data_IF_907073344088
#
_entry.id   IF_907073344088
#
_cell.length_a   1.000
_cell.length_b   1.000
_cell.length_c   1.000
_cell.angle_alpha   90.00
_cell.angle_beta   90.00
_cell.angle_gamma   90.00
#
_symmetry.space_group_name_H-M   'P 1'
#
loop_
_entity.id
_entity.type
_entity.pdbx_description
1 polymer ?
#
# COMPACT_ATOMS: atom_id res chain seq x y z
N UNK A 1 -4.70 16.15 9.47
CA UNK A 1 -3.56 16.84 10.16
C UNK A 1 -3.27 17.57 8.40
N UNK A 2 -3.64 18.87 8.45
CA UNK A 2 -3.48 20.01 7.56
C UNK A 2 -2.09 20.27 7.01
N UNK A 3 -1.45 20.02 7.84
CA UNK A 3 -0.05 20.41 8.13
C UNK A 3 0.53 19.09 7.14
N UNK A 4 0.60 18.13 8.00
CA UNK A 4 0.72 16.76 7.56
C UNK A 4 0.70 16.21 6.02
N UNK A 5 -0.83 16.81 5.47
CA UNK A 5 -1.54 16.49 4.54
C UNK A 5 -0.67 17.10 3.08
N UNK A 6 -0.79 18.57 3.36
CA UNK A 6 0.37 19.43 2.71
C UNK A 6 1.59 18.44 2.78
N UNK A 7 2.42 18.24 3.75
CA UNK A 7 3.67 17.91 3.15
C UNK A 7 3.75 16.76 2.52
N UNK A 8 3.30 15.64 2.82
CA UNK A 8 2.54 14.20 2.26
C UNK A 8 2.60 14.85 0.65
N UNK A 9 1.55 15.66 0.37
CA UNK A 9 1.04 15.93 -1.27
C UNK A 9 2.27 16.35 -1.99
N UNK A 10 3.08 17.20 -1.17
CA UNK A 10 4.31 17.64 -1.94
C UNK A 10 5.14 17.02 -2.14
N UNK A 11 5.75 16.21 -0.97
CA UNK A 11 6.92 15.41 -1.02
C UNK A 11 6.67 13.96 -2.41
N UNK A 12 5.55 13.55 -2.59
CA UNK A 12 5.45 12.41 -3.15
C UNK A 12 5.70 12.58 -4.93
N UNK A 13 4.69 13.71 -4.94
CA UNK A 13 5.30 13.42 -6.46
C UNK A 13 6.51 14.58 -6.37
N UNK A 14 7.03 14.86 -5.70
CA UNK A 14 8.64 15.25 -5.60
C UNK A 14 9.58 14.29 -5.84
N UNK A 15 9.66 13.49 -5.10
CA UNK A 15 10.15 12.29 -4.88
C UNK A 15 10.23 11.30 -6.25
N UNK A 16 8.67 10.97 -6.89
CA UNK A 16 8.36 10.05 -8.18
C UNK A 16 9.03 10.91 -9.48
N UNK A 17 9.39 12.26 -9.52
CA UNK A 17 9.64 13.10 -10.47
C UNK A 17 11.42 12.66 -10.33
N UNK A 18 11.80 12.44 -9.04
CA UNK A 18 13.33 12.43 -9.08
C UNK A 18 13.61 10.52 -8.72
N UNK A 19 12.42 10.30 -9.51
CA UNK A 19 12.68 8.44 -9.74
C UNK A 19 13.12 7.95 -8.10
N UNK A 20 13.26 8.46 -7.04
CA UNK A 20 12.88 7.80 -5.78
C UNK A 20 12.16 6.46 -5.56
N UNK A 21 12.72 5.26 -5.08
CA UNK A 21 11.46 4.10 -4.52
C UNK A 21 10.83 5.44 -3.49
N UNK A 22 9.77 4.63 -3.69
CA UNK A 22 8.49 4.65 -2.86
C UNK A 22 7.67 3.80 -2.30
N UNK A 23 7.48 3.34 -0.80
CA UNK A 23 6.73 2.55 -0.48
C UNK A 23 5.96 2.72 0.54
N UNK A 24 4.43 2.97 0.15
CA UNK A 24 3.33 3.63 0.54
C UNK A 24 2.93 2.20 1.48
N UNK A 25 2.55 3.07 3.45
CA UNK A 25 1.93 2.02 3.70
C UNK A 25 0.46 2.34 4.85
N UNK A 26 -0.58 1.94 5.07
CA UNK A 26 -1.63 2.39 5.04
C UNK A 26 -2.29 3.71 5.02
N UNK A 27 -2.02 4.45 5.85
CA UNK A 27 -2.46 6.21 4.93
C UNK A 27 -1.18 6.56 4.11
N UNK A 28 0.03 6.03 3.75
CA UNK A 28 0.61 5.60 2.85
C UNK A 28 -0.03 5.83 1.30
N UNK A 29 -0.98 4.41 0.89
CA UNK A 29 -1.16 3.93 -0.27
C UNK A 29 -2.62 5.26 -0.27
N UNK A 30 -3.18 5.22 0.37
CA UNK A 30 -4.13 6.33 0.78
C UNK A 30 -3.14 7.96 -0.35
N UNK A 31 -2.65 8.32 0.62
CA UNK A 31 -2.10 9.83 0.13
C UNK A 31 -1.07 9.71 -1.16
N UNK A 32 -0.56 8.22 -1.83
CA UNK A 32 -0.29 8.04 -2.70
C UNK A 32 -1.11 8.54 -3.87
N UNK A 33 -2.23 7.63 -3.72
CA UNK A 33 -3.29 7.76 -4.64
C UNK A 33 -3.75 9.06 -4.40
N UNK A 34 -4.22 10.00 -4.00
CA UNK A 34 -4.61 11.36 -4.16
C UNK A 34 -3.29 12.27 -4.64
N UNK A 35 -2.41 12.48 -4.27
CA UNK A 35 -1.07 13.15 -4.50
C UNK A 35 -1.10 13.04 -6.42
N UNK A 36 -1.31 11.47 -6.62
CA UNK A 36 -1.75 11.17 -8.08
C UNK A 36 -2.28 11.07 -8.80
N UNK A 37 -4.22 11.88 -8.68
CA UNK A 37 -5.17 12.76 -8.61
C UNK A 37 -6.21 10.94 -8.39
N UNK A 38 -6.51 10.93 -7.61
CA UNK A 38 -7.20 9.21 -6.88
C UNK A 38 -7.79 9.84 -6.19
N UNK A 39 -9.43 9.46 -5.67
CA UNK A 39 -9.88 9.66 -4.45
C UNK A 39 -9.95 8.53 -3.37
N UNK A 40 -10.81 8.42 -2.84
CA UNK A 40 -11.12 7.94 -1.44
C UNK A 40 -12.29 7.95 -0.55
N UNK A 41 -12.39 6.30 -0.61
CA UNK A 41 -13.91 6.06 0.34
C UNK A 41 -13.30 7.02 1.98
N UNK A 42 -13.96 7.70 2.82
CA UNK A 42 -13.79 8.59 3.25
C UNK A 42 -14.04 8.07 4.59
N UNK A 43 -15.15 6.85 4.63
CA UNK A 43 -15.61 5.96 5.61
C UNK A 43 -16.21 4.54 5.19
N UNK A 44 -15.24 3.53 5.17
CA UNK A 44 -16.18 2.19 4.33
C UNK A 44 -17.45 1.56 4.77
N UNK A 45 -17.51 1.66 6.27
CA UNK A 45 -18.97 1.51 6.57
C UNK A 45 -20.24 2.48 5.90
N UNK A 46 -20.10 3.49 6.23
CA UNK A 46 -21.28 4.42 5.57
C UNK A 46 -21.37 4.32 4.08
N UNK A 47 -20.16 3.89 3.24
CA UNK A 47 -20.17 4.24 1.70
C UNK A 47 -20.52 2.81 1.26
N UNK A 48 -19.93 1.60 1.93
CA UNK A 48 -19.55 0.28 1.47
C UNK A 48 -21.05 -0.55 2.17
N UNK A 49 -21.48 0.07 2.88
CA UNK A 49 -22.23 -0.98 4.20
C UNK A 49 -21.53 -2.64 4.54
N UNK A 50 -19.70 -2.16 4.56
CA UNK A 50 -18.84 -3.07 4.84
C UNK A 50 -18.48 -2.78 6.64
N UNK A 51 -18.89 -3.50 7.36
CA UNK A 51 -18.66 -3.41 8.83
C UNK A 51 -17.29 -3.07 9.28
N UNK A 52 -17.13 -1.58 9.59
CA UNK A 52 -15.80 -1.28 10.25
C UNK A 52 -14.73 -2.29 10.93
N UNK A 53 -15.52 -3.06 11.63
CA UNK A 53 -14.60 -4.25 12.51
C UNK A 53 -13.89 -5.02 11.31
N UNK A 54 -14.26 -5.14 9.94
CA UNK A 54 -13.55 -5.67 8.96
C UNK A 54 -12.57 -5.22 8.65
N UNK A 55 -12.05 -4.22 8.32
CA UNK A 55 -10.88 -3.51 8.62
C UNK A 55 -10.14 -2.70 9.31
N UNK A 56 -10.82 -2.63 10.56
CA UNK A 56 -9.92 -1.89 11.97
C UNK A 56 -10.10 -2.58 13.67
N UNK A 57 -9.11 -3.79 13.14
CA UNK A 57 -9.24 -4.75 14.19
C UNK A 57 -8.82 -3.95 15.76
N UNK A 58 -9.14 -4.51 16.42
CA UNK A 58 -8.51 -4.40 17.66
C UNK A 58 -7.32 -5.33 18.19
N UNK A 59 -6.25 -5.15 19.15
CA UNK A 59 -4.68 -5.43 19.43
C UNK A 59 -5.18 -7.24 19.37
N UNK A 60 -4.37 -8.27 19.10
CA UNK A 60 -2.71 -7.73 18.53
C UNK A 60 -2.57 -7.65 17.38
N UNK A 61 -1.96 -6.10 16.71
CA UNK A 61 -2.28 -5.23 15.91
C UNK A 61 -1.32 -6.90 14.52
N UNK A 62 -0.05 -7.74 15.28
CA UNK A 62 0.92 -8.64 14.08
C UNK A 62 -0.33 -9.96 13.89
N UNK A 63 -1.33 -9.74 14.45
CA UNK A 63 -2.58 -11.06 14.10
C UNK A 63 -3.33 -10.63 12.58
N UNK A 64 -2.93 -11.29 11.87
CA UNK A 64 -3.93 -11.22 10.48
C UNK A 64 -5.59 -11.34 10.46
N UNK A 65 -6.05 -10.66 10.04
CA UNK A 65 -7.80 -10.71 10.07
C UNK A 65 -8.43 -11.00 8.79
N UNK A 66 -7.17 -10.75 7.89
CA UNK A 66 -8.23 -11.20 6.68
C UNK A 66 -6.78 -11.10 5.36
N UNK A 67 -7.59 -11.78 4.31
CA UNK A 67 -6.39 -12.35 3.12
C UNK A 67 -6.66 -11.19 1.98
N UNK A 68 -5.60 -10.67 1.45
CA UNK A 68 -5.27 -9.94 0.35
C UNK A 68 -5.02 -10.71 -0.60
N UNK A 69 -5.41 -10.83 -2.00
CA UNK A 69 -5.63 -11.42 -3.18
C UNK A 69 -4.19 -10.62 -4.45
N UNK A 70 -3.44 -10.92 -4.61
CA UNK A 70 -2.41 -10.41 -5.16
C UNK A 70 -3.55 -10.73 -6.88
N UNK A 71 -3.06 -9.66 -7.77
CA UNK A 71 -3.05 -10.10 -8.78
C UNK A 71 -1.87 -10.33 -10.10
N UNK A 72 -1.96 -11.68 -10.99
CA UNK A 72 -1.10 -12.42 -11.34
C UNK A 72 -0.69 -11.50 -12.44
N UNK A 73 1.26 -11.58 -12.40
CA UNK A 73 1.77 -10.85 -12.57
C UNK A 73 2.12 -9.43 -12.34
N UNK A 74 1.50 -9.30 -10.76
CA UNK A 74 1.61 -8.19 -10.14
C UNK A 74 3.07 -7.67 -9.53
N UNK A 75 3.88 -6.96 -9.30
CA UNK A 75 4.92 -6.77 -8.44
C UNK A 75 4.71 -7.16 -7.03
N UNK A 76 3.69 -7.57 -6.71
CA UNK A 76 3.30 -7.93 -5.39
C UNK A 76 3.64 -9.50 -5.43
N UNK A 77 2.78 -10.58 -6.65
CA UNK A 77 3.34 -12.16 -6.78
C UNK A 77 5.03 -11.84 -6.80
N UNK A 78 5.82 -11.11 -7.51
CA UNK A 78 7.26 -11.12 -7.97
C UNK A 78 7.74 -11.04 -6.59
N UNK A 79 7.39 -10.25 -5.99
CA UNK A 79 8.11 -9.71 -4.40
C UNK A 79 8.00 -10.72 -3.61
N UNK A 80 6.42 -11.35 -3.48
CA UNK A 80 6.27 -12.32 -2.07
C UNK A 80 6.45 -13.66 -2.72
N UNK A 81 6.34 -13.85 -3.55
CA UNK A 81 6.24 -15.68 -4.75
C UNK A 81 4.70 -15.60 -4.39
N UNK A 82 3.81 -15.15 -4.00
CA UNK A 82 2.38 -15.74 -3.24
C UNK A 82 1.30 -15.02 -4.01
N UNK A 83 0.49 -15.65 -4.77
CA UNK A 83 -1.24 -14.54 -4.99
C UNK A 83 -2.23 -14.22 -3.69
N UNK A 84 -1.66 -14.92 -2.73
CA UNK A 84 -2.73 -14.66 -1.48
C UNK A 84 -1.91 -14.44 -0.08
N UNK A 85 -1.80 -13.35 0.55
CA UNK A 85 -1.47 -13.42 1.92
C UNK A 85 -2.48 -12.91 2.90
N UNK A 86 -2.49 -13.29 3.96
CA UNK A 86 -3.12 -13.11 5.35
C UNK A 86 -2.47 -12.06 5.95
N UNK A 87 -3.56 -11.12 5.99
CA UNK A 87 -2.70 -9.51 6.49
C UNK A 87 -3.33 -8.95 7.70
N UNK A 88 -3.19 -7.89 8.19
CA UNK A 88 -3.55 -7.48 9.71
C UNK A 88 -4.21 -6.16 8.90
N UNK A 89 -5.31 -5.13 9.90
CA UNK A 89 -6.11 -4.36 9.20
C UNK A 89 -6.69 -3.49 9.96
N UNK A 90 -6.05 -2.22 9.85
CA UNK A 90 -6.08 -1.15 10.77
C UNK A 90 -6.57 0.32 9.95
N UNK A 91 -8.17 0.51 9.40
CA UNK A 91 -7.82 1.50 8.66
C UNK A 91 -9.31 1.50 8.80
N UNK A 92 -10.16 2.82 8.33
CA UNK A 92 -11.79 2.76 8.36
C UNK A 92 -11.79 4.02 6.78
N UNK A 93 -10.35 4.36 6.04
CA UNK A 93 -10.89 4.31 5.01
C UNK A 93 -9.94 3.58 3.51
N UNK A 94 -10.38 3.82 2.28
CA UNK A 94 -9.65 3.18 1.19
C UNK A 94 -9.21 3.92 -0.11
N UNK A 95 -9.01 3.61 -0.83
CA UNK A 95 -8.79 4.20 -2.45
C UNK A 95 -10.61 3.84 -2.84
N UNK A 96 -11.11 4.80 -3.08
CA UNK A 96 -12.13 4.89 -3.86
C UNK A 96 -12.06 4.78 -5.55
N UNK A 97 -11.09 5.68 -6.48
CA UNK A 97 -11.06 5.55 -7.32
C UNK A 97 -9.37 5.85 -7.79
N UNK A 98 -8.84 4.64 -8.37
CA UNK A 98 -7.48 4.74 -8.59
C UNK A 98 -6.89 5.84 -9.65
N UNK A 99 -6.00 6.48 -8.98
CA UNK A 99 -5.09 7.13 -10.13
C UNK A 99 -4.54 6.60 -11.57
N UNK A 100 -5.12 7.43 -12.22
CA UNK A 100 -4.78 6.85 -13.67
C UNK A 100 -3.33 5.77 -13.65
N UNK A 101 -2.24 6.70 -13.27
CA UNK A 101 -1.06 6.06 -13.31
C UNK A 101 -0.84 4.79 -12.44
N UNK A 102 -1.76 4.69 -11.37
CA UNK A 102 -1.84 3.33 -10.72
C UNK A 102 -2.42 2.52 -11.19
N UNK A 103 -1.97 1.47 -10.94
CA UNK A 103 -2.40 0.00 -11.08
C UNK A 103 -2.79 -0.93 -9.78
N UNK A 104 -4.02 -1.66 -9.88
CA UNK A 104 -4.46 -2.27 -8.21
C UNK A 104 -4.13 -3.35 -8.45
N UNK A 105 -3.10 -3.95 -7.40
CA UNK A 105 -2.53 -5.13 -7.84
C UNK A 105 -3.13 -5.88 -7.02
N UNK A 106 -3.84 -5.87 -5.64
CA UNK A 106 -4.59 -6.65 -4.70
C UNK A 106 -5.55 -6.12 -4.21
N UNK A 107 -6.79 -7.01 -3.79
CA UNK A 107 -8.12 -6.66 -2.80
C UNK A 107 -8.07 -7.64 -1.82
N UNK A 108 -8.70 -7.09 -0.42
CA UNK A 108 -9.34 -7.87 0.51
C UNK A 108 -10.84 -8.69 -0.12
N UNK A 109 -11.25 -9.82 0.30
CA UNK A 109 -12.03 -10.73 0.22
C UNK A 109 -13.20 -9.45 -0.20
N UNK A 110 -14.11 -8.46 0.24
CA UNK A 110 -14.69 -7.66 0.19
C UNK A 110 -14.68 -6.64 -0.91
N UNK A 111 -13.30 -6.56 -1.82
CA UNK A 111 -13.27 -5.63 -2.86
C UNK A 111 -12.93 -4.53 -2.41
N UNK A 112 -12.21 -4.06 -1.01
CA UNK A 112 -11.52 -2.92 -0.92
C UNK A 112 -9.51 -3.74 -1.01
N UNK A 113 -9.36 -1.95 -1.92
CA UNK A 113 -7.90 -2.26 -2.52
C UNK A 113 -7.32 -1.84 -1.37
N UNK A 114 -6.59 -3.10 -1.75
CA UNK A 114 -5.11 -3.17 -0.75
C UNK A 114 -3.77 -3.04 -0.82
N UNK A 115 -3.75 -2.93 -2.16
CA UNK A 115 -2.29 -2.92 -2.86
C UNK A 115 -2.74 -2.31 -4.31
N UNK A 116 -1.31 -1.68 -4.50
CA UNK A 116 -1.15 -0.51 -5.72
C UNK A 116 -0.06 -0.59 -5.98
N UNK A 117 0.72 -0.34 -7.51
CA UNK A 117 1.61 0.14 -8.03
C UNK A 117 1.66 1.22 -9.22
N UNK A 118 2.84 1.70 -9.33
CA UNK A 118 2.67 2.97 -10.23
C UNK A 118 2.67 1.72 -11.97
N UNK A 119 1.95 2.27 -13.15
CA UNK A 119 1.99 1.27 -14.08
C UNK A 119 3.37 1.61 -14.99
N UNK A 120 4.11 2.77 -14.70
CA UNK A 120 5.06 3.44 -15.41
C UNK A 120 6.45 2.65 -14.80
N UNK A 121 6.54 2.57 -13.44
CA UNK A 121 8.02 2.22 -13.24
C UNK A 121 8.34 0.79 -11.57
N UNK A 122 8.19 0.13 -11.63
CA UNK A 122 8.45 -0.80 -10.27
C UNK A 122 9.02 -0.17 -8.94
N UNK A 123 9.57 1.16 -8.54
CA UNK A 123 9.92 2.00 -7.70
C UNK A 123 8.46 2.60 -6.86
N UNK A 124 7.62 1.95 -7.29
CA UNK A 124 6.64 3.15 -6.88
C UNK A 124 5.48 1.71 -6.50
N UNK A 125 5.06 1.41 -5.08
CA UNK A 125 4.43 1.10 -4.85
C UNK A 125 3.96 0.75 -3.09
N UNK A 126 2.62 0.37 -2.78
CA UNK A 126 1.88 0.81 -1.79
C UNK A 126 0.73 -0.60 -1.10
N UNK A 127 1.05 -0.57 0.39
CA UNK A 127 -0.41 -1.34 0.86
C UNK A 127 -0.93 -0.90 1.45
N UNK A 128 -2.46 -1.60 1.84
CA UNK A 128 -3.34 -0.73 2.91
C UNK A 128 -2.97 -1.12 4.29
N UNK A 129 -2.65 -2.25 4.43
CA UNK A 129 -2.23 -3.22 5.24
C UNK A 129 -1.07 -2.91 6.19
N UNK A 130 -0.63 -3.29 7.10
CA UNK A 130 0.35 -2.83 8.34
C UNK A 130 2.00 -3.81 8.12
N UNK A 131 2.40 -3.64 7.35
CA UNK A 131 3.52 -5.20 6.74
C UNK A 131 4.29 -5.29 8.28
N UNK A 132 5.05 -4.04 9.18
CA UNK A 132 5.28 -3.37 9.76
C UNK A 132 5.29 -4.06 11.15
N UNK A 133 4.26 -4.80 11.52
CA UNK A 133 3.53 -5.53 12.52
C UNK A 133 3.79 -7.26 12.29
N UNK A 134 3.81 -7.37 11.01
CA UNK A 134 3.98 -8.96 10.34
C UNK A 134 5.58 -9.08 10.12
N UNK A 135 6.31 -8.51 9.90
CA UNK A 135 7.57 -8.88 9.15
C UNK A 135 8.43 -9.77 10.30
N UNK A 136 8.05 -9.79 11.69
CA UNK A 136 8.82 -10.39 12.42
C UNK A 136 8.86 -11.71 12.73
N UNK A 137 7.64 -12.09 11.63
CA UNK A 137 7.32 -13.16 12.12
C UNK A 137 5.74 -14.12 10.62
N UNK A 138 6.31 -13.24 9.22
CA UNK A 138 5.83 -13.52 8.34
C UNK A 138 6.79 -13.02 7.28
N UNK A 139 7.04 -14.05 6.58
CA UNK A 139 8.27 -13.85 5.59
C UNK A 139 7.95 -13.27 4.46
N UNK A 140 6.80 -13.01 3.70
CA UNK A 140 6.25 -12.42 2.69
C UNK A 140 6.61 -10.47 2.99
N UNK A 141 6.09 -10.52 4.37
CA UNK A 141 5.81 -9.06 4.75
C UNK A 141 7.46 -8.53 4.76
N UNK A 142 8.22 -9.10 5.11
CA UNK A 142 9.70 -9.03 5.29
C UNK A 142 9.84 -8.99 4.01
N UNK A 143 9.55 -9.58 3.05
CA UNK A 143 10.18 -9.37 1.15
C UNK A 143 9.74 -8.20 0.91
N UNK A 144 8.77 -7.29 1.40
CA UNK A 144 8.07 -6.18 0.88
C UNK A 144 9.38 -5.16 1.30
N UNK A 145 9.68 -5.49 2.70
CA UNK A 145 10.55 -4.50 3.42
C UNK A 145 12.36 -4.61 2.77
N UNK A 146 12.40 -5.99 2.01
CA UNK A 146 13.98 -6.45 1.40
C UNK A 146 14.02 -5.72 -0.10
N UNK A 147 12.78 -5.98 -0.50
CA UNK A 147 12.72 -4.93 -1.91
C UNK A 147 12.68 -3.26 -1.95
N UNK A 148 11.75 -2.96 -1.16
CA UNK A 148 12.41 -1.40 -0.90
C UNK A 148 13.77 -0.97 -0.31
N UNK A 149 14.12 -1.57 0.30
CA UNK A 149 15.58 -1.31 0.99
C UNK A 149 16.96 -1.48 -0.50
N UNK A 150 16.46 -2.88 -1.07
CA UNK A 150 17.14 -3.26 -2.39
C UNK A 150 17.15 -2.40 -3.50
N UNK A 151 15.49 -1.33 -3.73
CA UNK A 151 15.68 -0.56 -4.94
C UNK A 151 16.25 0.93 -4.47
N UNK A 152 16.32 1.29 -2.79
CA UNK A 152 16.84 2.00 -2.33
C UNK A 152 18.51 2.47 -2.26
N UNK A 153 18.68 0.98 -2.46
CA UNK A 153 20.79 0.75 -2.83
C UNK A 153 20.74 0.92 -3.75
N UNK A 154 20.13 0.30 -5.14
CA UNK A 154 20.12 0.64 -6.43
C UNK A 154 20.20 2.17 -7.23
N UNK A 155 18.82 2.74 -6.14
CA UNK A 155 19.03 4.15 -6.53
C UNK A 155 20.24 5.35 -6.33
N UNK A 156 20.74 4.84 -4.71
CA UNK A 156 21.62 5.41 -4.36
C UNK A 156 23.05 5.32 -5.17
N UNK A 157 23.58 4.10 -5.78
CA UNK A 157 24.01 3.67 -6.69
C UNK A 157 24.21 3.96 -8.00
N UNK A 158 22.97 4.46 -8.75
CA UNK A 158 22.33 5.76 -10.15
C UNK A 158 23.22 7.08 -9.51
N UNK A 159 23.39 7.64 -8.52
CA UNK A 159 23.93 9.03 -8.18
C UNK A 159 25.29 9.14 -8.25
N UNK A 160 25.87 8.16 -7.95
CA UNK A 160 27.54 7.88 -7.80
C UNK A 160 28.35 8.12 -8.83
#
# INVERSE_FOLDING_TARGET
DPQRDIFELLIIPMAIARNMPVFGICRGIQVLNVAMGGTLIQDIESQKGIPTKMHQQEPPYGAPVHTVRFERGSIFERITGVTEMQTNSMHHQSIKEPASRLRVDGYAEDGIIEAVSAKDTDRVFAVQFHPEYLSDHDVYAQRLFDHFVKLSRDYQNEKK
#
